data_IF_259549426362
#
_entry.id   IF_259549426362
#
_cell.length_a   1.000
_cell.length_b   1.000
_cell.length_c   1.000
_cell.angle_alpha   90.00
_cell.angle_beta   90.00
_cell.angle_gamma   90.00
#
_symmetry.space_group_name_H-M   'P 1'
#
loop_
_entity.id
_entity.type
_entity.pdbx_description
1 polymer ?
#
# COMPACT_ATOMS: atom_id res chain seq x y z
N UNK A 1 -7.83 20.10 14.39
CA UNK A 1 -7.89 18.14 14.99
C UNK A 1 -7.49 18.30 16.09
N UNK A 2 -8.63 17.63 16.88
CA UNK A 2 -7.35 17.45 18.69
C UNK A 2 -7.49 16.09 18.96
N UNK A 3 -6.62 16.27 19.61
CA UNK A 3 -5.45 14.92 20.20
C UNK A 3 -6.43 13.52 20.31
N UNK A 4 -7.92 13.97 21.41
CA UNK A 4 -8.67 13.16 21.74
C UNK A 4 -9.26 12.51 20.55
N UNK A 5 -9.73 13.19 19.44
CA UNK A 5 -10.20 12.84 17.83
C UNK A 5 -9.19 11.60 17.49
N UNK A 6 -8.10 12.03 17.15
CA UNK A 6 -6.99 11.16 16.84
C UNK A 6 -7.01 9.67 17.56
N UNK A 7 -6.91 9.87 18.38
CA UNK A 7 -6.97 8.76 19.61
C UNK A 7 -7.83 7.59 19.25
N UNK A 8 -9.47 8.29 19.20
CA UNK A 8 -10.70 7.84 18.88
C UNK A 8 -10.92 7.57 17.39
N UNK A 9 -9.83 7.84 16.70
CA UNK A 9 -9.70 7.12 15.18
C UNK A 9 -9.17 6.27 15.32
N UNK A 10 -7.58 6.13 15.92
CA UNK A 10 -6.90 5.17 15.46
C UNK A 10 -7.38 3.84 16.80
N UNK A 11 -8.00 4.31 17.94
CA UNK A 11 -8.45 2.68 18.35
C UNK A 11 -9.63 1.92 17.25
N UNK A 12 -10.67 2.99 16.74
CA UNK A 12 -11.39 2.15 15.74
C UNK A 12 -10.87 1.55 15.11
N UNK A 13 -10.08 2.72 14.00
CA UNK A 13 -9.49 1.72 12.66
C UNK A 13 -8.41 0.53 13.21
N UNK A 14 -7.79 0.38 14.39
CA UNK A 14 -7.36 -0.75 15.22
C UNK A 14 -8.37 -2.20 15.45
N UNK A 15 -9.03 -1.50 16.11
CA UNK A 15 -10.97 -2.68 15.73
C UNK A 15 -11.43 -3.19 14.68
N UNK A 16 -11.44 -2.02 14.19
CA UNK A 16 -11.85 -2.14 12.43
C UNK A 16 -10.64 -3.78 11.80
N UNK A 17 -9.47 -3.50 12.14
CA UNK A 17 -8.55 -4.00 11.51
C UNK A 17 -8.99 -6.01 12.27
N UNK A 18 -8.85 -5.63 13.00
CA UNK A 18 -8.71 -6.91 14.28
C UNK A 18 -10.40 -7.63 13.91
N UNK A 19 -10.68 -6.73 12.93
CA UNK A 19 -12.63 -7.45 13.20
C UNK A 19 -12.58 -9.01 12.22
N UNK A 20 -11.77 -8.51 11.22
CA UNK A 20 -11.47 -9.59 10.15
C UNK A 20 -9.64 -10.02 9.98
N UNK A 21 -9.57 -11.63 9.89
CA UNK A 21 -8.38 -12.13 9.63
C UNK A 21 -7.81 -11.59 8.28
N UNK A 22 -8.79 -11.05 6.82
CA UNK A 22 -8.48 -10.78 6.20
C UNK A 22 -8.11 -9.45 5.78
N UNK A 23 -8.27 -8.57 6.61
CA UNK A 23 -7.78 -7.38 6.92
C UNK A 23 -6.86 -7.44 7.54
N UNK A 24 -6.09 -8.09 8.58
CA UNK A 24 -4.73 -8.19 9.03
C UNK A 24 -4.09 -8.71 8.15
N UNK A 25 -4.41 -9.96 7.35
CA UNK A 25 -3.40 -10.23 6.47
C UNK A 25 -3.18 -8.76 5.11
N UNK A 26 -4.22 -7.97 5.01
CA UNK A 26 -4.14 -7.23 4.30
C UNK A 26 -2.66 -6.15 4.35
N UNK A 27 -2.73 -5.38 5.99
CA UNK A 27 -1.73 -5.07 6.32
C UNK A 27 -0.48 -5.56 6.83
N UNK A 28 -0.51 -7.09 6.64
CA UNK A 28 0.92 -7.47 6.90
C UNK A 28 1.56 -7.62 5.35
N UNK A 29 0.92 -7.59 3.93
CA UNK A 29 1.34 -7.18 2.87
C UNK A 29 1.26 -6.06 2.15
N UNK A 30 0.28 -5.01 3.01
CA UNK A 30 1.38 -3.65 2.74
C UNK A 30 2.61 -3.16 3.60
N UNK A 31 2.57 -3.65 4.56
CA UNK A 31 3.97 -3.54 5.32
C UNK A 31 5.29 -4.28 3.98
N UNK A 32 4.64 -5.14 3.80
CA UNK A 32 5.67 -6.23 2.89
C UNK A 32 6.29 -5.24 1.66
N UNK A 33 5.01 -5.20 0.83
CA UNK A 33 4.67 -4.08 -0.19
C UNK A 33 5.46 -2.77 -0.27
N UNK A 34 4.99 -2.29 0.78
CA UNK A 34 5.84 -0.90 0.67
C UNK A 34 6.96 -0.89 1.55
N UNK A 35 7.88 -2.11 2.58
CA UNK A 35 8.68 -1.87 2.49
C UNK A 35 9.61 -1.91 1.02
N UNK A 36 9.44 -3.01 -0.08
CA UNK A 36 9.81 -3.30 -0.72
C UNK A 36 9.82 -2.19 -1.63
N UNK A 37 9.13 -1.73 -2.19
CA UNK A 37 9.19 -0.36 -2.43
C UNK A 37 10.14 1.23 -1.98
N UNK A 38 9.98 0.89 -0.78
CA UNK A 38 10.59 1.94 -0.01
C UNK A 38 12.61 1.44 -0.36
N UNK A 39 12.76 0.06 0.11
CA UNK A 39 14.21 -0.06 -0.86
C UNK A 39 14.65 0.05 -2.35
N UNK A 40 13.00 -0.08 -3.46
CA UNK A 40 13.11 0.11 -4.46
C UNK A 40 14.16 1.78 -4.75
N UNK A 41 12.98 2.67 -3.81
CA UNK A 41 13.16 3.83 -4.33
C UNK A 41 14.36 4.52 -3.83
N UNK A 42 14.74 3.94 -2.07
CA UNK A 42 16.35 4.59 -1.61
C UNK A 42 17.15 4.03 -2.61
N UNK A 43 17.27 2.56 -3.13
CA UNK A 43 18.38 2.17 -3.65
C UNK A 43 18.84 2.36 -5.05
N UNK A 44 17.82 2.58 -5.81
CA UNK A 44 17.84 3.00 -7.81
C UNK A 44 17.02 4.73 -7.77
N UNK A 45 16.68 5.22 -6.61
CA UNK A 45 16.26 7.06 -6.74
C UNK A 45 16.87 8.01 -5.86
N UNK A 46 17.04 7.02 -5.16
CA UNK A 46 17.90 8.58 -4.09
C UNK A 46 19.46 8.60 -3.94
N UNK A 47 19.56 10.16 -4.67
CA UNK A 47 21.38 10.46 -4.20
C UNK A 47 21.36 9.92 -2.88
N UNK A 48 22.53 9.72 -2.29
CA UNK A 48 23.04 8.83 -0.65
C UNK A 48 22.83 10.09 0.20
N UNK A 49 22.57 11.14 -0.45
CA UNK A 49 23.23 12.22 1.09
C UNK A 49 21.91 13.00 1.68
N UNK A 50 20.44 12.27 1.34
CA UNK A 50 19.07 13.14 1.87
C UNK A 50 18.30 12.39 2.23
N UNK A 51 18.47 11.05 2.59
CA UNK A 51 17.58 10.31 3.41
C UNK A 51 16.88 10.32 4.65
N UNK A 52 16.66 11.77 5.26
CA UNK A 52 15.84 11.98 6.02
C UNK A 52 14.32 11.92 5.55
N UNK A 53 14.13 10.61 5.32
CA UNK A 53 12.66 10.36 4.90
C UNK A 53 11.57 9.72 5.93
N UNK A 54 10.47 10.68 6.12
CA UNK A 54 9.60 10.59 6.62
C UNK A 54 8.87 9.08 6.76
N UNK A 55 9.42 8.37 5.72
CA UNK A 55 9.03 6.60 5.27
C UNK A 55 10.00 5.68 5.88
N UNK A 56 10.81 5.99 6.37
CA UNK A 56 11.57 4.85 6.76
C UNK A 56 11.51 3.89 7.89
N UNK A 57 10.14 5.01 8.46
CA UNK A 57 9.30 4.40 9.82
C UNK A 57 8.60 3.43 9.60
N UNK A 58 8.26 2.13 10.24
CA UNK A 58 7.60 1.04 9.97
C UNK A 58 5.83 1.63 9.90
N UNK A 59 5.27 2.52 10.49
CA UNK A 59 4.43 3.60 9.47
C UNK A 59 4.30 3.87 8.32
N UNK A 60 5.70 4.99 8.30
CA UNK A 60 5.65 5.10 6.87
C UNK A 60 5.49 4.03 5.59
N UNK A 61 6.39 2.39 5.75
CA UNK A 61 6.41 1.40 5.20
C UNK A 61 5.20 1.24 4.82
N UNK A 62 3.98 0.85 6.27
CA UNK A 62 2.62 0.20 5.81
C UNK A 62 1.75 1.59 4.76
N UNK A 63 2.03 2.54 5.11
CA UNK A 63 1.56 4.09 4.36
C UNK A 63 1.50 3.71 2.99
N UNK A 64 3.07 3.54 2.59
CA UNK A 64 3.59 3.54 1.48
C UNK A 64 2.62 2.40 0.57
N UNK A 65 2.89 1.15 1.24
CA UNK A 65 1.82 -0.37 0.94
C UNK A 65 0.39 0.12 0.78
N UNK A 66 -0.46 0.47 1.76
CA UNK A 66 -1.52 0.96 1.60
C UNK A 66 -2.07 2.26 0.69
N UNK A 67 -1.34 3.08 -0.05
CA UNK A 67 -1.31 3.81 -0.72
C UNK A 67 -1.16 3.05 -2.24
N UNK A 68 -0.10 2.12 -2.55
CA UNK A 68 0.12 1.58 -3.85
C UNK A 68 -1.09 0.26 -3.67
N UNK A 69 -1.24 -0.63 -2.89
CA UNK A 69 -2.45 -1.35 -2.97
C UNK A 69 -4.05 -0.21 -2.97
N UNK A 70 -4.03 0.91 -2.48
CA UNK A 70 -4.90 1.67 -2.67
C UNK A 70 -5.68 2.13 -4.28
N UNK A 71 -4.49 2.07 -4.79
CA UNK A 71 -4.66 2.27 -6.49
C UNK A 71 -4.67 1.45 -7.17
N UNK A 72 -4.67 0.03 -6.90
CA UNK A 72 -5.01 -1.00 -7.36
C UNK A 72 -6.48 -1.34 -6.93
N UNK A 73 -6.98 -1.40 -6.16
CA UNK A 73 -7.90 -1.88 -5.08
C UNK A 73 -9.26 -0.87 -6.13
N UNK A 74 -8.77 0.33 -6.36
CA UNK A 74 -10.02 1.02 -6.80
C UNK A 74 -10.26 0.75 -8.46
N UNK A 75 -9.37 0.57 -9.20
CA UNK A 75 -9.66 0.26 -10.37
C UNK A 75 -10.66 -1.26 -10.37
N UNK A 76 -9.88 -2.26 -9.64
CA UNK A 76 -10.33 -3.64 -9.81
C UNK A 76 -12.10 -3.39 -9.52
N UNK A 77 -12.38 -2.41 -8.35
CA UNK A 77 -13.32 -2.68 -7.81
C UNK A 77 -14.35 -1.92 -8.83
N UNK A 78 -14.01 -0.44 -9.26
CA UNK A 78 -14.57 -0.52 -10.31
C UNK A 78 -15.12 -1.16 -11.73
N UNK A 79 -13.85 -1.93 -12.17
CA UNK A 79 -14.38 -3.09 -13.07
C UNK A 79 -15.17 -4.18 -12.77
N UNK A 80 -15.30 -4.37 -11.37
CA UNK A 80 -16.54 -5.35 -11.18
C UNK A 80 -17.78 -4.65 -10.65
N UNK A 81 -17.61 -3.91 -9.89
CA UNK A 81 -18.92 -3.26 -9.81
C UNK A 81 -19.77 -2.18 -10.34
N UNK A 82 -18.93 -1.53 -11.42
CA UNK A 82 -19.46 -0.45 -11.53
C UNK A 82 -19.49 1.13 -10.89
N UNK A 83 -19.16 0.86 -9.93
CA UNK A 83 -19.51 2.31 -9.01
C UNK A 83 -18.66 2.81 -8.28
N UNK A 84 -18.37 3.36 -8.29
CA UNK A 84 -17.72 4.65 -7.10
C UNK A 84 -18.24 4.37 -5.88
N UNK A 85 -19.53 4.20 -5.45
CA UNK A 85 -20.02 3.87 -4.20
C UNK A 85 -19.15 2.45 -3.30
N UNK A 86 -18.51 2.95 -2.77
CA UNK A 86 -17.37 1.94 -1.62
C UNK A 86 -18.59 0.90 -0.93
N UNK A 87 -18.80 -0.21 -0.94
CA UNK A 87 -19.55 -0.98 -0.49
C UNK A 87 -18.93 -1.96 0.09
N UNK A 88 -18.76 -2.08 1.75
CA UNK A 88 -17.70 -3.22 2.57
C UNK A 88 -17.31 -4.39 1.81
N UNK A 89 -18.59 -5.13 1.84
CA UNK A 89 -18.86 -6.73 1.77
C UNK A 89 -18.47 -6.92 0.40
N UNK A 90 -18.42 -6.12 -0.46
CA UNK A 90 -17.81 -5.87 -2.30
C UNK A 90 -16.73 -5.91 -2.09
N UNK A 91 -15.90 -4.86 -1.21
CA UNK A 91 -14.34 -4.65 -1.31
C UNK A 91 -13.92 -5.80 -0.27
N UNK A 92 -14.13 -6.15 0.63
CA UNK A 92 -13.72 -7.95 1.05
C UNK A 92 -13.24 -8.79 0.03
N UNK A 93 -14.49 -8.90 -0.82
CA UNK A 93 -14.70 -9.81 -1.60
C UNK A 93 -13.20 -10.01 -2.64
N UNK A 94 -13.83 -8.94 -3.13
CA UNK A 94 -12.07 -8.48 -4.33
C UNK A 94 -10.45 -8.45 -3.99
N UNK A 95 -10.57 -7.93 -2.56
CA UNK A 95 -9.63 -7.44 -1.77
C UNK A 95 -8.25 -8.88 -2.04
N UNK A 96 -8.71 -10.17 -1.91
CA UNK A 96 -7.40 -10.89 -2.13
C UNK A 96 -7.19 -10.84 -3.60
N UNK A 97 -7.64 -10.84 -4.68
CA UNK A 97 -7.47 -10.48 -6.20
C UNK A 97 -6.70 -9.24 -6.23
N UNK A 98 -7.16 -8.11 -5.70
CA UNK A 98 -6.78 -6.68 -6.04
C UNK A 98 -5.46 -7.20 -5.16
N UNK A 99 -4.75 -7.73 -4.26
CA UNK A 99 -3.60 -8.06 -3.53
C UNK A 99 -2.73 -8.35 -4.57
N UNK A 100 -3.13 -9.63 -5.07
CA UNK A 100 -2.34 -10.53 -5.94
C UNK A 100 -1.88 -9.38 -7.31
N UNK A 101 -3.54 -8.78 -7.82
CA UNK A 101 -2.63 -7.95 -9.32
C UNK A 101 -1.70 -7.25 -8.21
N UNK A 102 -2.02 -6.20 -7.30
CA UNK A 102 -1.09 -4.85 -6.76
C UNK A 102 0.20 -5.62 -6.59
N UNK A 103 1.10 -7.02 -6.11
CA UNK A 103 1.65 -7.50 -6.07
C UNK A 103 2.83 -7.81 -7.52
N UNK A 104 1.32 -8.35 -8.59
CA UNK A 104 2.49 -8.80 -10.08
C UNK A 104 2.50 -7.33 -10.39
N UNK A 105 1.53 -6.23 -10.60
CA UNK A 105 2.05 -4.79 -10.97
C UNK A 105 3.57 -4.28 -10.11
N UNK A 106 3.11 -4.27 -8.74
CA UNK A 106 5.05 -3.63 -8.17
C UNK A 106 6.05 -4.36 -8.90
N UNK A 107 6.17 -6.16 -8.82
CA UNK A 107 7.02 -6.38 -9.70
C UNK A 107 7.06 -5.81 -11.23
N UNK A 108 6.29 -5.98 -11.93
CA UNK A 108 6.73 -5.48 -13.38
C UNK A 108 7.15 -3.94 -13.24
N UNK A 109 6.91 -3.09 -12.61
CA UNK A 109 6.75 -1.84 -12.07
C UNK A 109 8.67 -1.36 -11.48
N UNK A 110 8.88 -2.15 -10.74
CA UNK A 110 10.42 -2.20 -10.04
C UNK A 110 11.12 -2.62 -11.08
N UNK A 111 10.80 -3.56 -12.20
CA UNK A 111 11.74 -4.63 -12.58
C UNK A 111 11.68 -3.31 -14.29
N UNK A 112 10.79 -2.59 -14.44
CA UNK A 112 11.33 -1.74 -15.30
C UNK A 112 11.71 -0.62 -14.75
N UNK A 113 11.88 -0.45 -13.76
CA UNK A 113 12.45 1.20 -13.01
C UNK A 113 13.41 0.86 -13.13
N UNK A 114 13.87 -0.06 -12.46
CA UNK A 114 15.66 -0.61 -12.61
C UNK A 114 16.02 -0.77 -13.90
N UNK A 115 15.74 -0.86 -15.04
CA UNK A 115 16.06 -1.42 -16.10
C UNK A 115 16.11 -0.66 -17.02
N UNK A 116 15.03 0.70 -16.81
CA UNK A 116 15.48 1.92 -17.20
C UNK A 116 16.33 2.51 -16.34
N UNK A 117 16.59 2.77 -15.45
CA UNK A 117 17.54 3.24 -14.46
C UNK A 117 18.96 2.64 -14.46
N UNK A 118 19.46 1.30 -15.04
CA UNK A 118 20.60 1.02 -14.87
C UNK A 118 20.76 1.11 -16.71
N UNK A 119 20.18 1.08 -17.45
CA UNK A 119 20.46 1.06 -18.94
C UNK A 119 20.58 2.90 -19.51
N UNK A 120 20.57 3.97 -18.10
CA UNK A 120 20.91 5.20 -18.15
C UNK A 120 22.46 5.31 -17.80
N UNK A 121 23.36 4.36 -17.70
CA UNK A 121 24.71 4.57 -17.51
C UNK A 121 24.95 4.10 -18.90
#
# INVERSE_FOLDING_TARGET
MSAELLDKLMTKGIDYILESPTLLFTVAVCMLTGHLLFFVILTYGADKADSKTYLNGKLGKVALGMLWHSFVVLPVYWFNNKTFAIDYDKLIEILPTSLILGLFLQAIFTAIYISCRKGGK
#
